data_IF_520016984729
#
_entry.id   IF_520016984729
#
_cell.length_a   1.000
_cell.length_b   1.000
_cell.length_c   1.000
_cell.angle_alpha   90.00
_cell.angle_beta   90.00
_cell.angle_gamma   90.00
#
_symmetry.space_group_name_H-M   'P 1'
#
loop_
_entity.id
_entity.type
_entity.pdbx_description
1 polymer ?
#
# COMPACT_ATOMS: atom_id res chain seq x y z
N UNK A 1 9.65 1.77 17.02
CA UNK A 1 9.30 1.51 18.13
C UNK A 1 7.75 2.19 18.64
N UNK A 2 7.05 0.69 18.45
CA UNK A 2 5.65 0.89 18.55
C UNK A 2 5.02 1.71 19.60
N UNK A 3 4.56 2.39 19.56
CA UNK A 3 3.54 3.20 20.55
C UNK A 3 1.80 2.68 20.61
N UNK A 4 2.03 2.23 21.76
CA UNK A 4 0.45 2.03 21.99
C UNK A 4 0.04 3.35 22.96
N UNK A 5 -1.49 3.67 22.25
CA UNK A 5 -2.18 4.76 23.37
C UNK A 5 -3.14 3.81 23.83
N UNK A 6 -3.56 4.57 24.82
CA UNK A 6 -4.77 4.48 25.62
C UNK A 6 -5.97 4.93 25.19
N UNK A 7 -7.30 4.56 25.38
CA UNK A 7 -8.39 5.71 24.86
C UNK A 7 -8.57 7.06 25.55
N UNK A 8 -7.98 6.89 26.82
CA UNK A 8 -7.61 8.30 27.36
C UNK A 8 -6.60 8.92 27.02
N UNK A 9 -6.36 8.59 26.27
CA UNK A 9 -4.90 9.51 25.76
C UNK A 9 -4.86 9.80 24.47
N UNK A 10 -6.32 9.58 23.34
CA UNK A 10 -7.08 9.87 22.27
C UNK A 10 -7.93 11.00 22.26
N UNK A 11 -7.88 12.15 21.41
CA UNK A 11 -8.55 13.36 21.28
C UNK A 11 -9.78 12.86 20.05
N UNK A 12 -11.19 13.33 19.88
CA UNK A 12 -11.58 13.64 18.27
C UNK A 12 -10.88 14.71 17.76
N UNK A 13 -10.48 14.06 16.14
CA UNK A 13 -9.17 15.22 15.04
C UNK A 13 -8.26 15.29 15.74
N UNK A 14 -8.20 14.57 16.68
CA UNK A 14 -6.47 14.10 16.45
C UNK A 14 -5.83 13.50 15.59
N UNK A 15 -4.90 14.18 14.80
CA UNK A 15 -4.53 13.23 13.39
C UNK A 15 -3.10 12.07 13.68
N UNK A 16 -3.14 11.37 12.45
CA UNK A 16 -2.17 10.37 13.09
C UNK A 16 -0.78 10.79 12.07
N UNK A 17 0.61 10.37 12.87
CA UNK A 17 1.47 10.40 12.33
C UNK A 17 1.69 10.17 10.91
N UNK A 18 2.45 11.11 9.99
CA UNK A 18 2.40 10.90 8.88
C UNK A 18 3.73 9.41 8.33
N UNK A 19 3.16 8.62 7.28
CA UNK A 19 3.93 7.28 7.38
C UNK A 19 4.09 7.53 5.67
N UNK A 20 5.74 7.96 4.99
CA UNK A 20 5.26 7.59 3.69
C UNK A 20 5.88 6.93 3.34
N UNK A 21 5.45 6.22 2.31
CA UNK A 21 5.91 4.69 1.59
C UNK A 21 6.35 4.82 0.31
N UNK A 22 7.47 4.67 0.06
CA UNK A 22 8.12 4.73 -1.34
C UNK A 22 7.47 3.60 -2.29
N UNK A 23 6.80 4.03 -3.33
CA UNK A 23 5.88 3.23 -4.27
C UNK A 23 6.90 2.63 -5.59
N UNK A 24 7.43 1.67 -5.80
CA UNK A 24 8.35 0.86 -6.28
C UNK A 24 7.40 -0.07 -7.61
N UNK A 25 7.97 -0.19 -8.35
CA UNK A 25 7.59 -1.31 -9.57
C UNK A 25 7.55 -3.09 -8.66
N UNK A 26 8.57 -3.10 -7.93
CA UNK A 26 8.77 -4.29 -7.21
C UNK A 26 7.81 -4.31 -5.84
N UNK A 27 7.68 -3.30 -5.44
CA UNK A 27 6.35 -3.25 -4.22
C UNK A 27 5.30 -3.28 -4.80
N UNK A 28 4.60 -3.05 -5.71
CA UNK A 28 3.45 -3.09 -6.91
C UNK A 28 3.59 -5.04 -7.50
N UNK A 29 5.03 -5.02 -7.81
CA UNK A 29 5.03 -6.37 -8.73
C UNK A 29 5.02 -7.52 -6.81
N UNK A 30 5.53 -7.38 -6.29
CA UNK A 30 5.46 -8.41 -4.69
C UNK A 30 4.47 -8.29 -4.38
N UNK A 31 3.57 -6.99 -4.56
CA UNK A 31 1.99 -6.92 -3.67
C UNK A 31 1.43 -7.99 -4.56
N UNK A 32 1.42 -7.53 -6.00
CA UNK A 32 0.20 -8.45 -6.67
C UNK A 32 0.31 -10.09 -6.10
N UNK A 33 2.03 -10.53 -6.15
CA UNK A 33 2.16 -12.20 -5.57
C UNK A 33 1.45 -12.31 -4.68
N UNK A 34 2.09 -11.63 -3.57
CA UNK A 34 1.14 -11.88 -2.28
C UNK A 34 -0.14 -11.92 -1.98
N UNK A 35 -1.11 -11.08 -2.82
CA UNK A 35 -2.23 -10.88 -2.80
C UNK A 35 -3.08 -12.19 -3.97
N UNK A 36 -2.04 -12.83 -4.81
CA UNK A 36 -2.54 -13.07 -5.85
C UNK A 36 -3.05 -13.33 -7.07
N UNK A 37 -2.79 -11.83 -6.80
CA UNK A 37 -3.83 -10.59 -7.87
C UNK A 37 -2.72 -10.98 -9.25
N UNK A 38 -2.89 -12.04 -10.20
CA UNK A 38 -1.98 -12.25 -11.32
C UNK A 38 -2.12 -11.45 -12.91
N UNK A 39 -2.96 -10.04 -12.38
CA UNK A 39 -3.26 -9.02 -13.61
C UNK A 39 -2.37 -8.76 -14.13
N UNK A 40 -2.05 -8.56 -15.40
CA UNK A 40 -0.93 -8.53 -15.89
C UNK A 40 -0.17 -6.66 -15.78
N UNK A 41 -1.39 -5.75 -15.66
CA UNK A 41 -1.30 -4.63 -15.23
C UNK A 41 -0.31 -4.40 -13.98
N UNK A 42 -0.44 -5.47 -13.43
CA UNK A 42 1.15 -4.90 -11.65
C UNK A 42 2.58 -5.53 -12.07
N UNK A 43 3.18 -6.08 -13.10
CA UNK A 43 3.76 -6.45 -13.72
C UNK A 43 4.28 -6.05 -15.10
N UNK A 44 3.52 -6.01 -15.64
CA UNK A 44 3.64 -6.05 -17.01
C UNK A 44 3.22 -4.57 -17.90
N UNK A 45 4.38 -3.40 -18.13
CA UNK A 45 4.48 -2.08 -17.97
C UNK A 45 4.16 -1.80 -19.48
N UNK A 46 4.20 -3.06 -20.45
CA UNK A 46 4.12 -2.30 -22.42
C UNK A 46 2.14 -3.17 -22.02
N UNK A 47 1.94 -4.13 -20.83
CA UNK A 47 0.78 -4.02 -21.26
C UNK A 47 -0.30 -2.95 -20.44
N UNK A 48 -0.08 -2.26 -19.51
CA UNK A 48 -0.59 -1.33 -18.79
C UNK A 48 -0.90 0.35 -19.65
N UNK A 49 0.61 0.28 -20.70
CA UNK A 49 0.12 1.80 -21.37
C UNK A 49 -0.81 1.91 -22.09
N UNK A 50 -1.06 1.03 -23.07
CA UNK A 50 -1.75 0.58 -24.05
C UNK A 50 -3.55 1.51 -23.15
N UNK A 51 -3.58 0.63 -21.94
CA UNK A 51 -5.00 1.26 -21.21
C UNK A 51 -4.31 2.46 -20.39
N UNK A 52 -3.75 3.01 -20.76
CA UNK A 52 -3.59 4.95 -20.31
C UNK A 52 -3.06 5.09 -19.44
N UNK A 53 -2.20 3.68 -18.70
CA UNK A 53 -1.30 4.21 -17.21
C UNK A 53 0.01 4.77 -17.64
N UNK A 54 1.03 5.41 -17.02
CA UNK A 54 2.03 5.41 -17.20
C UNK A 54 3.11 4.56 -16.91
N UNK A 55 2.71 3.70 -16.02
CA UNK A 55 3.20 2.63 -15.40
C UNK A 55 2.35 1.26 -14.86
N UNK A 56 3.21 0.39 -14.38
CA UNK A 56 2.22 -0.66 -13.84
C UNK A 56 1.90 0.02 -12.22
N UNK A 57 0.44 -0.52 -11.45
CA UNK A 57 0.23 0.11 -10.56
C UNK A 57 -0.27 -0.87 -9.62
N UNK A 58 -0.76 -0.13 -8.56
CA UNK A 58 -0.57 -0.88 -7.26
C UNK A 58 -2.53 -1.82 -7.22
N UNK A 59 -2.74 -2.62 -7.09
CA UNK A 59 -3.62 -3.30 -6.63
C UNK A 59 -4.65 -3.11 -5.49
N UNK A 60 -5.78 -3.19 -5.08
CA UNK A 60 -6.24 -2.57 -4.33
C UNK A 60 -5.96 -2.93 -2.59
N UNK A 61 -5.97 -4.04 -2.69
CA UNK A 61 -5.98 -4.83 -1.44
C UNK A 61 -4.28 -4.70 -0.70
N UNK A 62 -3.27 -4.65 -1.77
CA UNK A 62 -2.07 -3.89 -1.42
C UNK A 62 -2.28 -2.36 -0.54
N UNK A 63 -2.99 -1.84 -1.22
CA UNK A 63 -3.37 -0.17 -1.03
C UNK A 63 -3.52 -0.25 1.19
N UNK A 64 -5.00 -1.18 0.70
CA UNK A 64 -5.80 -1.06 2.03
C UNK A 64 -4.54 -1.94 2.89
N UNK A 65 -4.01 -2.71 2.70
CA UNK A 65 -3.24 -3.59 3.51
C UNK A 65 -1.93 -2.66 4.27
N UNK A 66 -1.52 -1.73 3.37
CA UNK A 66 -0.64 -0.42 3.54
C UNK A 66 -1.16 0.64 4.76
N UNK A 67 -1.96 0.90 4.24
CA UNK A 67 -3.46 1.61 4.90
C UNK A 67 -3.37 0.67 6.78
N UNK A 68 -3.78 -0.39 6.56
CA UNK A 68 -3.95 -1.33 7.77
C UNK A 68 -2.72 -1.41 8.82
N UNK A 69 -1.21 -1.69 8.16
CA UNK A 69 -0.12 -2.05 9.06
C UNK A 69 0.66 -1.05 9.21
N UNK A 70 0.05 0.24 8.84
CA UNK A 70 -0.33 1.67 9.99
C UNK A 70 0.51 1.54 11.42
N UNK A 71 0.29 0.27 11.83
CA UNK A 71 0.12 -0.46 13.62
C UNK A 71 1.20 -1.29 13.48
N UNK A 72 1.13 -2.39 12.91
CA UNK A 72 2.19 -3.46 12.74
C UNK A 72 2.96 -4.19 11.85
N UNK A 73 4.32 -4.27 11.51
CA UNK A 73 4.11 -5.26 10.40
C UNK A 73 6.10 -5.24 10.68
N UNK A 74 6.39 -4.81 12.16
CA UNK A 74 7.88 -5.67 12.82
C UNK A 74 7.63 -5.47 14.07
#
# INVERSE_FOLDING_TARGET
>A
MTQNLKSSEISVGQTLPERPIPVTTSLVTCAALATRDFEKVHHDKGFAQPDGMPDVYMNILASQGLTETGGNGQ
#
